data_IF_668311870283
#
_entry.id   IF_668311870283
#
_cell.length_a   1.000
_cell.length_b   1.000
_cell.length_c   1.000
_cell.angle_alpha   90.00
_cell.angle_beta   90.00
_cell.angle_gamma   90.00
#
_symmetry.space_group_name_H-M   'P 1'
#
loop_
_entity.id
_entity.type
_entity.pdbx_description
1 polymer ?
#
# COMPACT_ATOMS: atom_id res chain seq x y z
N UNK A 1 5.03 -47.13 -14.56
CA UNK A 1 3.89 -46.02 -14.50
C UNK A 1 4.21 -44.68 -13.37
N UNK A 2 4.59 -44.50 -12.83
CA UNK A 2 4.71 -43.46 -11.34
C UNK A 2 5.53 -42.27 -11.29
N UNK A 3 6.48 -42.29 -12.23
CA UNK A 3 7.53 -41.08 -11.72
C UNK A 3 7.48 -40.29 -12.57
N UNK A 4 6.53 -40.18 -13.73
CA UNK A 4 6.24 -39.02 -14.45
C UNK A 4 5.47 -38.02 -14.09
N UNK A 5 4.16 -38.69 -13.32
CA UNK A 5 3.41 -36.99 -12.78
C UNK A 5 3.95 -36.79 -11.63
N UNK A 6 4.91 -37.72 -10.86
CA UNK A 6 5.54 -36.26 -9.62
C UNK A 6 6.38 -35.35 -10.08
N UNK A 7 7.26 -35.63 -11.22
CA UNK A 7 7.63 -34.91 -11.87
C UNK A 7 7.36 -33.41 -12.40
N UNK A 8 5.76 -33.83 -13.17
CA UNK A 8 5.18 -32.97 -13.71
C UNK A 8 4.44 -31.75 -13.01
N UNK A 9 4.14 -31.94 -11.66
CA UNK A 9 3.40 -31.78 -10.81
C UNK A 9 4.41 -30.63 -9.70
N UNK A 10 5.98 -31.42 -9.46
CA UNK A 10 6.52 -30.54 -9.62
C UNK A 10 7.25 -29.46 -10.12
N UNK A 11 7.28 -29.33 -11.17
CA UNK A 11 7.90 -28.48 -12.17
C UNK A 11 6.64 -27.54 -12.41
N UNK A 12 5.58 -27.65 -12.41
CA UNK A 12 3.66 -26.61 -12.78
C UNK A 12 3.91 -25.41 -11.61
N UNK A 13 4.14 -26.52 -10.02
CA UNK A 13 3.98 -25.43 -8.66
C UNK A 13 4.86 -24.68 -8.79
N UNK A 14 6.45 -24.97 -9.28
CA UNK A 14 7.72 -24.03 -9.13
C UNK A 14 7.62 -23.15 -10.26
N UNK A 15 7.28 -22.78 -11.28
CA UNK A 15 6.59 -22.10 -12.43
C UNK A 15 5.67 -21.19 -11.90
N UNK A 16 4.68 -21.77 -11.48
CA UNK A 16 3.40 -20.77 -11.18
C UNK A 16 3.64 -19.95 -9.90
N UNK A 17 4.57 -20.53 -8.51
CA UNK A 17 4.99 -19.80 -7.61
C UNK A 17 6.37 -18.48 -8.46
N UNK A 18 6.87 -18.72 -8.95
CA UNK A 18 7.74 -17.94 -9.70
C UNK A 18 7.22 -16.78 -10.50
N UNK A 19 6.15 -17.25 -11.29
CA UNK A 19 5.16 -16.19 -11.70
C UNK A 19 4.42 -15.15 -10.78
N UNK A 20 3.93 -15.62 -9.52
CA UNK A 20 3.35 -14.94 -8.17
C UNK A 20 4.51 -13.85 -8.12
N UNK A 21 5.45 -14.73 -7.19
CA UNK A 21 6.68 -13.58 -6.33
C UNK A 21 6.64 -12.57 -7.93
N UNK A 22 6.69 -12.98 -8.71
CA UNK A 22 7.66 -11.63 -9.96
C UNK A 22 6.37 -10.26 -9.81
N UNK A 23 5.29 -11.18 -9.99
CA UNK A 23 4.10 -10.14 -9.94
C UNK A 23 3.79 -9.57 -8.68
N UNK A 24 3.75 -9.77 -7.49
CA UNK A 24 4.81 -8.86 -6.18
C UNK A 24 5.38 -7.85 -6.45
N UNK A 25 6.60 -8.95 -6.72
CA UNK A 25 7.95 -7.47 -6.83
C UNK A 25 7.43 -6.36 -8.01
N UNK A 26 6.43 -6.75 -8.36
CA UNK A 26 6.03 -5.40 -9.69
C UNK A 26 5.25 -4.64 -9.26
N UNK A 27 3.96 -5.20 -8.19
CA UNK A 27 3.23 -4.65 -7.70
C UNK A 27 3.92 -3.92 -6.31
N UNK A 28 5.26 -4.37 -5.93
CA UNK A 28 5.86 -3.41 -4.64
C UNK A 28 6.82 -2.38 -5.60
N UNK A 29 6.63 -2.65 -7.07
CA UNK A 29 7.79 -1.61 -7.32
C UNK A 29 8.10 0.17 -7.56
N UNK A 30 8.21 1.05 -7.30
CA UNK A 30 8.31 2.11 -7.51
C UNK A 30 8.46 3.00 -8.70
N UNK A 31 8.45 1.71 -9.69
CA UNK A 31 8.07 2.05 -11.19
C UNK A 31 6.42 1.75 -11.41
N UNK A 32 5.80 1.04 -10.52
CA UNK A 32 4.10 1.29 -11.03
C UNK A 32 3.99 2.66 -10.87
N UNK A 33 3.25 2.56 -12.35
CA UNK A 33 2.67 3.69 -12.48
C UNK A 33 1.60 4.41 -12.04
N UNK A 34 1.57 4.45 -10.60
CA UNK A 34 0.94 4.97 -9.78
C UNK A 34 0.71 6.33 -9.52
N UNK A 35 1.81 7.22 -9.54
CA UNK A 35 2.47 8.07 -9.11
C UNK A 35 3.03 8.60 -7.41
N UNK A 36 3.06 7.20 -6.69
CA UNK A 36 3.36 7.37 -5.48
C UNK A 36 4.69 8.41 -5.13
N UNK A 37 5.47 8.09 -5.90
CA UNK A 37 6.46 9.09 -5.50
C UNK A 37 6.71 10.69 -5.50
N UNK A 38 4.72 11.10 -5.90
CA UNK A 38 4.33 12.97 -5.66
C UNK A 38 4.43 12.87 -4.31
N UNK A 39 3.99 12.05 -3.46
CA UNK A 39 3.16 12.01 -2.32
C UNK A 39 4.33 11.87 -1.19
N UNK A 40 4.34 12.42 -0.11
CA UNK A 40 5.16 12.24 1.21
C UNK A 40 4.28 11.85 2.40
N UNK A 41 3.43 12.00 2.24
CA UNK A 41 2.06 11.26 3.10
C UNK A 41 2.22 12.21 4.61
N UNK A 42 2.59 13.52 4.60
CA UNK A 42 2.79 14.28 5.88
C UNK A 42 4.01 14.23 6.02
N UNK A 43 4.80 13.49 5.52
CA UNK A 43 6.31 13.39 5.95
C UNK A 43 7.23 14.90 5.75
N UNK A 44 6.85 15.41 4.87
CA UNK A 44 6.99 16.85 4.42
C UNK A 44 6.94 18.17 5.47
N UNK A 45 5.89 18.16 6.12
CA UNK A 45 4.73 18.68 6.98
C UNK A 45 5.70 18.47 8.54
N UNK A 46 5.88 17.07 8.61
CA UNK A 46 6.35 16.44 10.09
C UNK A 46 8.28 17.21 10.38
N UNK A 47 9.04 17.67 8.28
CA UNK A 47 10.10 17.81 8.40
C UNK A 47 10.31 19.21 8.76
N UNK A 48 9.35 20.25 8.08
CA UNK A 48 8.95 21.54 8.46
C UNK A 48 8.87 22.06 9.99
N UNK A 49 8.00 21.12 10.71
CA UNK A 49 7.38 21.47 11.75
C UNK A 49 8.72 20.82 13.11
N UNK A 50 9.55 20.06 12.39
CA UNK A 50 11.01 19.58 13.57
C UNK A 50 10.77 18.53 13.95
N UNK A 51 9.93 17.85 13.72
CA UNK A 51 9.48 16.28 14.26
C UNK A 51 10.08 15.29 13.30
N UNK A 52 10.77 15.36 12.13
CA UNK A 52 11.59 14.66 11.73
C UNK A 52 12.95 15.45 11.22
N UNK A 53 14.11 15.20 11.64
CA UNK A 53 14.66 15.86 11.05
C UNK A 53 17.05 14.93 10.94
N UNK A 54 16.26 14.00 11.10
CA UNK A 54 17.66 12.82 11.17
C UNK A 54 17.19 11.39 10.86
N UNK A 55 18.10 10.22 10.62
CA UNK A 55 17.63 9.38 10.71
C UNK A 55 16.96 8.46 11.16
N UNK A 56 17.33 8.67 12.79
CA UNK A 56 16.54 8.24 14.03
C UNK A 56 14.94 8.63 13.88
N UNK A 57 14.79 9.84 13.96
CA UNK A 57 13.12 10.18 14.04
C UNK A 57 12.63 9.71 12.53
N UNK A 58 13.17 10.17 12.09
CA UNK A 58 12.70 9.75 10.30
C UNK A 58 12.29 8.14 10.37
N UNK A 59 13.39 7.30 10.49
CA UNK A 59 12.71 6.10 10.92
C UNK A 59 11.85 5.87 12.20
N UNK A 60 11.65 6.42 13.24
CA UNK A 60 10.22 6.03 14.12
C UNK A 60 9.49 6.67 13.45
N UNK A 61 9.37 7.54 12.91
CA UNK A 61 8.30 8.45 12.24
C UNK A 61 7.62 7.51 11.05
N UNK A 62 8.29 6.46 10.27
CA UNK A 62 7.92 5.74 9.43
C UNK A 62 7.01 4.31 10.23
N UNK A 63 7.99 4.12 11.17
CA UNK A 63 7.42 2.70 12.26
C UNK A 63 5.89 2.94 13.10
N UNK A 64 6.19 4.35 12.87
CA UNK A 64 4.69 4.76 13.41
C UNK A 64 3.44 4.57 12.68
N UNK A 65 3.68 5.39 11.16
CA UNK A 65 3.23 5.49 10.55
C UNK A 65 2.42 4.00 9.88
N UNK A 66 3.66 3.02 9.78
CA UNK A 66 3.43 1.72 9.13
C UNK A 66 2.35 1.01 10.40
N UNK A 67 2.62 1.07 12.06
CA UNK A 67 2.04 0.30 12.65
C UNK A 67 0.36 1.19 12.88
N UNK A 68 0.32 2.02 13.44
CA UNK A 68 -0.33 3.02 13.56
C UNK A 68 -1.47 3.36 12.48
N UNK A 69 -1.16 3.78 11.20
CA UNK A 69 -2.09 4.29 10.14
C UNK A 69 -1.98 3.01 9.30
N UNK A 70 -1.16 1.93 9.06
CA UNK A 70 -1.26 1.48 7.32
C UNK A 70 -1.53 -0.11 7.78
N UNK A 71 -0.76 -0.68 9.35
CA UNK A 71 -1.23 -1.97 9.94
C UNK A 71 -2.80 -2.05 9.86
N UNK A 72 -3.50 -0.80 10.60
CA UNK A 72 -4.78 -0.53 11.27
C UNK A 72 -5.63 -0.13 10.23
N UNK A 73 -5.21 0.51 9.16
CA UNK A 73 -6.20 1.51 7.92
C UNK A 73 -6.19 0.09 6.79
N UNK A 74 -5.15 0.99 5.68
CA UNK A 74 -5.09 0.29 4.66
C UNK A 74 -4.89 -1.29 4.73
N UNK A 75 -3.82 -2.04 5.38
CA UNK A 75 -3.59 -3.08 4.86
C UNK A 75 -4.52 -3.84 5.77
N UNK A 76 -5.57 -3.90 6.90
CA UNK A 76 -5.98 -4.46 7.27
C UNK A 76 -7.76 -4.56 6.51
N UNK A 77 -8.10 -3.50 5.69
CA UNK A 77 -9.24 -3.15 4.97
C UNK A 77 -8.57 -4.29 3.57
N UNK A 78 -7.45 -3.98 2.94
CA UNK A 78 -6.82 -4.77 2.04
C UNK A 78 -6.82 -6.38 2.43
N UNK A 79 -6.32 -7.10 3.49
CA UNK A 79 -6.76 -8.10 4.13
C UNK A 79 -8.04 -9.24 4.15
N UNK A 80 -9.63 -7.91 3.69
CA UNK A 80 -10.80 -8.43 3.56
C UNK A 80 -10.93 -8.37 1.82
N UNK A 81 -10.37 -7.54 1.54
CA UNK A 81 -10.89 -6.72 -0.09
C UNK A 81 -10.13 -7.81 -0.99
N UNK A 82 -8.66 -8.38 -0.45
CA UNK A 82 -8.46 -9.12 -1.45
C UNK A 82 -9.70 -10.80 -1.93
N UNK A 83 -9.78 -11.20 -0.78
CA UNK A 83 -10.68 -12.68 -0.56
C UNK A 83 -11.92 -11.88 -1.63
N UNK A 84 -11.86 -10.72 -1.37
CA UNK A 84 -13.78 -10.69 -1.98
C UNK A 84 -13.46 -10.16 -3.30
N UNK A 85 -12.69 -9.50 -3.43
CA UNK A 85 -12.30 -9.60 -4.98
C UNK A 85 -12.04 -11.42 -5.71
N UNK A 86 -11.67 -11.68 -5.06
CA UNK A 86 -11.23 -13.62 -5.43
C UNK A 86 -12.63 -13.73 -5.80
N UNK A 87 -13.54 -13.82 -4.86
CA UNK A 87 -15.23 -14.25 -4.76
C UNK A 87 -16.09 -13.65 -5.20
N UNK A 88 -15.58 -12.76 -5.79
CA UNK A 88 -16.63 -10.98 -6.20
C UNK A 88 -17.52 -10.81 -5.47
N UNK A 89 -17.34 -10.67 -4.09
CA UNK A 89 -18.20 -10.56 -2.94
C UNK A 89 -18.11 -8.99 -3.41
N UNK A 90 -19.22 -8.54 -4.33
CA UNK A 90 -19.77 -7.29 -4.51
C UNK A 90 -20.48 -6.09 -3.24
N UNK A 91 -20.94 -6.78 -2.42
CA UNK A 91 -21.57 -6.34 -1.14
C UNK A 91 -20.24 -5.94 -0.36
N UNK A 92 -19.33 -6.78 0.18
CA UNK A 92 -18.60 -6.82 0.26
C UNK A 92 -17.44 -5.05 0.28
N UNK A 93 -17.21 -5.46 -1.15
CA UNK A 93 -16.49 -4.81 -1.54
C UNK A 93 -17.12 -2.91 -1.43
N UNK A 94 -18.17 -3.35 -1.25
CA UNK A 94 -18.87 -1.56 -1.25
C UNK A 94 -18.49 -1.21 -0.08
N UNK A 95 -18.87 -1.94 0.98
CA UNK A 95 -19.01 -1.65 2.38
C UNK A 95 -17.19 -1.09 2.41
N UNK A 96 -16.42 -1.86 2.37
CA UNK A 96 -14.61 -1.46 2.03
C UNK A 96 -14.62 -0.19 1.36
N UNK A 97 -15.14 0.07 0.17
CA UNK A 97 -14.99 1.08 -0.51
C UNK A 97 -15.54 2.36 -0.02
N UNK A 98 -16.43 2.35 0.51
CA UNK A 98 -17.47 3.17 1.27
C UNK A 98 -16.62 3.74 2.64
N UNK A 99 -16.13 2.63 3.43
CA UNK A 99 -15.03 2.94 4.53
C UNK A 99 -13.76 4.06 4.66
N UNK A 100 -13.33 3.66 3.31
CA UNK A 100 -12.29 4.38 2.51
C UNK A 100 -12.44 5.67 2.54
N UNK A 101 -13.58 6.10 1.66
CA UNK A 101 -13.75 7.08 1.76
C UNK A 101 -14.27 8.24 2.86
N UNK A 102 -14.78 7.41 3.71
CA UNK A 102 -15.22 8.01 4.66
C UNK A 102 -13.68 7.98 6.03
N UNK A 103 -12.80 7.10 5.75
CA UNK A 103 -11.81 7.65 6.77
C UNK A 103 -10.47 8.48 6.65
N UNK A 104 -10.75 9.19 5.38
CA UNK A 104 -9.87 10.12 4.73
C UNK A 104 -9.93 11.77 5.19
N UNK A 105 -9.09 12.11 5.97
CA UNK A 105 -9.24 13.31 7.57
C UNK A 105 -9.30 14.63 6.39
N UNK A 106 -8.07 14.14 5.26
CA UNK A 106 -7.20 15.30 4.81
C UNK A 106 -8.04 15.73 3.16
N UNK A 107 -8.09 16.70 2.42
CA UNK A 107 -8.27 16.64 1.01
C UNK A 107 -6.95 15.92 0.33
N UNK A 108 -6.11 16.13 1.13
CA UNK A 108 -4.88 16.07 0.68
C UNK A 108 -4.71 14.47 0.09
N UNK A 109 -5.22 13.71 1.70
CA UNK A 109 -5.21 12.14 1.56
C UNK A 109 -6.19 11.57 1.16
N UNK A 110 -7.31 12.11 0.74
CA UNK A 110 -8.57 12.32 -0.47
C UNK A 110 -8.22 12.00 -2.00
N UNK A 111 -7.50 13.08 -2.35
CA UNK A 111 -6.91 13.58 -3.27
C UNK A 111 -6.07 12.67 -3.79
N UNK A 112 -4.78 12.39 -2.78
CA UNK A 112 -3.97 11.38 -3.26
C UNK A 112 -4.85 9.50 -3.90
N UNK A 113 -5.46 9.15 -2.81
CA UNK A 113 -6.10 7.87 -2.73
C UNK A 113 -6.57 7.55 -3.49
N UNK A 114 -7.36 8.72 -4.18
CA UNK A 114 -8.26 8.89 -5.16
C UNK A 114 -7.50 8.60 -6.75
N UNK A 115 -6.43 9.47 -6.43
CA UNK A 115 -5.57 9.84 -7.45
C UNK A 115 -4.86 8.20 -8.28
N UNK A 116 -3.66 7.98 -6.86
CA UNK A 116 -3.48 6.52 -7.33
C UNK A 116 -4.32 5.60 -7.51
N UNK A 117 -5.30 5.52 -7.06
CA UNK A 117 -6.48 4.24 -7.26
C UNK A 117 -6.44 4.41 -8.60
N UNK A 118 -7.44 5.53 -9.57
CA UNK A 118 -7.59 5.94 -11.05
C UNK A 118 -6.09 5.04 -11.88
N UNK A 119 -5.19 5.74 -10.99
CA UNK A 119 -3.70 5.32 -12.07
C UNK A 119 -3.78 3.86 -12.02
N UNK A 120 -3.66 3.02 -10.88
CA UNK A 120 -3.54 1.28 -10.98
C UNK A 120 -4.72 1.07 -11.76
N UNK A 121 -6.29 1.78 -11.97
CA UNK A 121 -7.13 1.10 -12.68
C UNK A 121 -7.01 1.16 -14.09
N UNK A 122 -6.43 2.18 -14.38
CA UNK A 122 -5.88 2.72 -15.56
C UNK A 122 -4.51 1.52 -15.94
N UNK A 123 -3.87 1.22 -15.29
CA UNK A 123 -2.64 0.40 -15.31
C UNK A 123 -3.17 -1.44 -15.62
N UNK A 124 -4.14 -1.50 -14.90
CA UNK A 124 -5.47 -2.87 -14.79
C UNK A 124 -5.84 -3.11 -16.08
N UNK A 125 -6.16 -2.10 -16.31
CA UNK A 125 -6.71 -2.08 -17.67
C UNK A 125 -6.20 -2.61 -19.22
N UNK A 126 -4.59 -1.89 -18.89
CA UNK A 126 -3.53 -2.15 -20.21
C UNK A 126 -3.46 -3.38 -19.71
N UNK A 127 -3.05 -3.94 -18.58
CA UNK A 127 -2.61 -5.72 -18.72
C UNK A 127 -3.21 -6.87 -19.55
N UNK A 128 -4.63 -6.12 -18.78
CA UNK A 128 -5.51 -7.67 -19.25
C UNK A 128 -5.53 -8.81 -18.75
N UNK A 129 -5.49 -8.83 -17.34
CA UNK A 129 -5.53 -9.49 -16.82
C UNK A 129 -6.67 -9.79 -15.79
N UNK A 130 -7.39 -8.49 -15.31
CA UNK A 130 -8.48 -8.99 -14.72
C UNK A 130 -9.72 -8.82 -15.93
N UNK A 131 -10.67 -9.55 -15.15
CA UNK A 131 -12.01 -9.68 -15.70
C UNK A 131 -12.74 -8.29 -16.23
N UNK A 132 -13.26 -8.13 -17.28
CA UNK A 132 -14.10 -6.95 -17.74
C UNK A 132 -15.24 -6.49 -16.46
N UNK A 133 -15.80 -7.63 -15.84
CA UNK A 133 -16.46 -7.38 -14.43
C UNK A 133 -15.97 -6.69 -13.68
N UNK A 134 -14.83 -7.65 -12.82
CA UNK A 134 -13.91 -6.72 -11.63
C UNK A 134 -13.61 -5.49 -12.38
N UNK A 135 -13.12 -5.06 -13.32
CA UNK A 135 -12.35 -4.00 -13.68
C UNK A 135 -13.73 -2.29 -13.85
N UNK A 136 -15.16 -3.43 -14.04
CA UNK A 136 -16.25 -2.20 -14.07
C UNK A 136 -16.45 -2.19 -12.64
N UNK A 137 -16.61 -2.82 -11.86
CA UNK A 137 -17.01 -2.93 -10.60
C UNK A 137 -16.05 -1.74 -9.70
N UNK A 138 -14.69 -2.26 -10.20
CA UNK A 138 -13.72 -1.51 -9.38
C UNK A 138 -13.99 0.42 -10.03
N UNK A 139 -14.52 0.54 -11.37
CA UNK A 139 -14.66 2.06 -11.77
C UNK A 139 -15.95 2.20 -11.05
N UNK A 140 -16.96 1.56 -11.05
CA UNK A 140 -18.15 2.25 -10.09
C UNK A 140 -17.76 2.04 -8.87
N UNK A 141 -17.19 1.90 -7.82
CA UNK A 141 -16.85 1.50 -6.84
C UNK A 141 -15.99 3.01 -6.26
N UNK A 142 -15.70 3.85 -6.96
CA UNK A 142 -14.63 5.02 -7.44
C UNK A 142 -13.28 4.79 -6.71
N UNK A 143 -12.60 3.89 -7.49
CA UNK A 143 -11.21 3.27 -7.49
C UNK A 143 -9.85 4.40 -5.98
N UNK A 144 -10.15 3.99 -5.13
CA UNK A 144 -9.35 4.26 -4.09
C UNK A 144 -8.01 3.31 -4.32
N UNK A 145 -6.77 4.18 -3.82
CA UNK A 145 -5.46 3.26 -3.82
C UNK A 145 -5.95 1.93 -3.13
N UNK A 146 -5.80 1.89 -2.11
CA UNK A 146 -6.19 0.03 -1.48
C UNK A 146 -7.54 -0.15 -1.99
N UNK A 147 -8.30 0.07 -2.57
CA UNK A 147 -9.18 -0.65 -3.73
C UNK A 147 -8.65 -1.07 -4.41
N UNK A 148 -8.29 -0.49 -5.25
CA UNK A 148 -7.36 -1.22 -6.91
C UNK A 148 -6.48 -2.34 -6.59
N UNK A 149 -5.36 -1.15 -5.76
CA UNK A 149 -4.45 -2.44 -4.90
C UNK A 149 -4.65 -3.89 -4.59
N UNK A 150 -5.66 -3.54 -3.69
CA UNK A 150 -6.51 -4.94 -3.14
C UNK A 150 -7.05 -5.94 -4.68
N UNK A 151 -7.42 -5.03 -5.68
CA UNK A 151 -8.07 -6.03 -7.09
C UNK A 151 -6.34 -6.47 -7.80
N UNK A 152 -5.49 -6.17 -7.67
CA UNK A 152 -4.13 -6.45 -8.51
C UNK A 152 -3.94 -7.29 -7.43
N UNK A 153 -3.16 -7.35 -6.34
CA UNK A 153 -2.94 -8.47 -5.35
C UNK A 153 -3.88 -9.64 -5.60
N UNK A 154 -5.05 -9.38 -5.93
CA UNK A 154 -6.03 -10.98 -5.88
C UNK A 154 -6.00 -11.84 -7.19
N UNK A 155 -5.10 -10.74 -8.43
CA UNK A 155 -4.47 -11.17 -9.22
C UNK A 155 -3.07 -12.22 -9.32
N UNK A 156 -2.60 -11.99 -8.42
CA UNK A 156 -1.45 -11.90 -8.06
C UNK A 156 -1.49 -14.21 -7.53
N UNK A 157 -2.35 -14.32 -7.20
CA UNK A 157 -2.86 -16.04 -6.50
C UNK A 157 -1.77 -15.90 -5.70
N UNK A 158 -1.20 -15.04 -4.62
CA UNK A 158 0.25 -15.10 -3.88
C UNK A 158 -0.94 -15.56 -2.18
N UNK A 159 -0.15 -16.31 -1.82
CA UNK A 159 -0.62 -16.06 -0.01
C UNK A 159 -1.18 -14.45 0.54
N UNK A 160 -2.05 -14.30 1.03
CA UNK A 160 -2.02 -13.13 1.58
C UNK A 160 -1.07 -12.29 2.37
N UNK A 161 -0.83 -12.43 3.33
CA UNK A 161 0.32 -11.96 4.20
C UNK A 161 1.58 -11.45 2.94
N UNK A 162 2.44 -12.86 2.27
CA UNK A 162 2.89 -12.36 1.15
C UNK A 162 2.62 -11.03 0.16
N UNK A 163 1.34 -10.96 -0.11
CA UNK A 163 0.54 -9.82 -0.71
C UNK A 163 0.95 -8.54 -0.09
N UNK A 164 0.26 -9.06 1.23
CA UNK A 164 0.37 -7.35 1.93
C UNK A 164 1.90 -6.87 2.73
N UNK A 165 2.75 -8.12 2.80
CA UNK A 165 3.82 -7.71 2.95
C UNK A 165 4.60 -6.78 1.37
N UNK A 166 4.39 -7.15 0.58
CA UNK A 166 4.89 -6.75 -1.08
C UNK A 166 4.54 -5.39 -1.25
N UNK A 167 3.32 -5.06 -0.48
CA UNK A 167 2.33 -3.97 -0.57
C UNK A 167 2.93 -2.87 0.27
N UNK A 168 2.94 -3.64 1.89
CA UNK A 168 3.90 -3.03 2.38
C UNK A 168 5.13 -2.22 2.08
N UNK A 169 6.24 -3.14 1.77
CA UNK A 169 7.66 -2.94 1.50
C UNK A 169 7.80 -1.55 0.17
N UNK A 170 6.68 -1.83 -0.65
CA UNK A 170 6.38 -0.99 -1.68
C UNK A 170 6.12 0.61 -0.86
N UNK A 171 5.49 0.52 0.21
CA UNK A 171 4.87 1.92 0.38
C UNK A 171 6.36 2.32 1.16
N UNK A 172 7.03 1.32 2.35
CA UNK A 172 8.11 1.42 2.74
C UNK A 172 9.53 2.08 2.16
N UNK A 173 9.49 1.75 0.90
CA UNK A 173 10.41 2.47 0.01
C UNK A 173 10.29 3.07 -0.49
N UNK A 174 8.73 3.69 -1.01
CA UNK A 174 8.86 4.58 -1.48
C UNK A 174 8.92 6.23 -0.43
N UNK A 175 7.97 5.70 0.97
CA UNK A 175 8.76 6.83 1.86
C UNK A 175 10.03 7.44 2.31
N UNK A 176 10.62 6.13 2.29
CA UNK A 176 12.25 6.44 2.56
C UNK A 176 12.94 7.09 1.64
N UNK A 177 12.44 6.79 -0.13
CA UNK A 177 12.43 7.81 -0.97
C UNK A 177 11.99 9.75 -0.79
N UNK A 178 10.82 9.89 -0.46
CA UNK A 178 10.60 10.96 -0.16
C UNK A 178 11.73 11.33 1.13
N UNK A 179 11.81 10.57 1.89
CA UNK A 179 12.57 10.93 3.23
C UNK A 179 13.96 11.68 2.78
N UNK A 180 14.52 10.98 2.23
CA UNK A 180 15.99 11.26 1.31
C UNK A 180 15.93 12.49 0.56
N UNK A 181 14.84 12.91 0.07
CA UNK A 181 14.64 14.10 -0.91
C UNK A 181 14.37 15.30 0.45
N UNK A 182 13.61 15.11 1.45
CA UNK A 182 12.99 16.04 2.36
C UNK A 182 13.80 16.15 3.78
N UNK A 183 14.97 15.51 3.79
CA UNK A 183 15.37 15.57 5.27
C UNK A 183 17.16 15.16 4.34
N UNK A 184 17.90 15.90 5.08
CA UNK A 184 19.48 16.43 4.48
C UNK A 184 20.27 14.21 4.61
N UNK A 185 19.78 13.62 4.44
CA UNK A 185 19.55 12.06 4.82
C UNK A 185 20.97 11.36 3.48
N UNK A 186 21.72 11.15 3.96
CA UNK A 186 22.64 10.38 2.84
C UNK A 186 22.30 8.68 2.59
N UNK A 187 22.02 8.23 1.23
CA UNK A 187 21.97 6.26 0.75
C UNK A 187 21.64 5.21 1.92
N UNK A 188 23.01 6.04 2.65
CA UNK A 188 23.23 4.63 3.60
C UNK A 188 22.25 5.04 4.84
N UNK A 189 21.85 6.10 5.19
CA UNK A 189 20.87 6.46 6.01
C UNK A 189 19.17 6.34 5.66
N UNK A 190 19.25 5.85 4.73
CA UNK A 190 17.82 5.46 3.75
C UNK A 190 17.72 3.88 4.00
N UNK A 191 19.55 3.39 3.69
CA UNK A 191 18.85 1.66 3.67
C UNK A 191 19.04 1.35 4.95
N UNK A 192 19.50 1.76 5.88
CA UNK A 192 19.21 1.66 7.45
C UNK A 192 17.66 1.46 7.80
N UNK A 193 16.88 3.02 7.67
CA UNK A 193 15.28 3.03 7.37
C UNK A 193 14.43 2.19 6.98
N UNK A 194 14.93 1.42 5.94
CA UNK A 194 14.44 0.76 5.22
C UNK A 194 14.75 -1.03 5.76
N UNK A 195 15.98 -1.24 6.10
CA UNK A 195 16.20 -2.21 7.16
C UNK A 195 15.31 -2.32 8.30
N UNK A 196 14.99 -1.40 8.84
CA UNK A 196 14.79 -1.37 10.19
C UNK A 196 12.69 -1.65 9.44
N UNK A 197 12.28 -0.89 8.62
CA UNK A 197 11.05 -0.75 8.45
C UNK A 197 10.58 -2.59 7.86
N UNK A 198 11.77 -2.88 6.84
CA UNK A 198 11.38 -4.45 6.51
C UNK A 198 11.59 -5.43 7.60
N UNK A 199 12.26 -5.38 8.80
CA UNK A 199 12.35 -6.03 9.92
C UNK A 199 10.57 -6.09 10.50
N UNK A 200 9.78 -5.16 10.43
CA UNK A 200 8.56 -4.44 11.53
C UNK A 200 7.31 -5.01 10.49
N UNK A 201 7.90 -4.93 9.13
CA UNK A 201 6.59 -5.57 8.42
C UNK A 201 5.95 -6.52 8.53
N UNK A 202 6.45 -7.80 8.91
CA UNK A 202 5.93 -9.35 8.71
C UNK A 202 4.74 -8.77 10.37
N UNK A 203 5.15 -8.22 10.96
CA UNK A 203 4.62 -8.01 12.57
C UNK A 203 3.56 -7.24 12.06
N UNK A 204 3.15 -6.11 10.98
CA UNK A 204 2.56 -5.00 10.90
C UNK A 204 1.26 -5.78 10.00
N UNK A 205 2.07 -6.90 9.34
CA UNK A 205 0.70 -7.30 8.21
C UNK A 205 0.06 -8.50 9.28
N UNK A 206 0.58 -9.51 9.80
CA UNK A 206 0.00 -10.05 10.94
C UNK A 206 -1.11 -9.00 11.92
N UNK A 207 -0.95 -8.33 12.35
CA UNK A 207 -1.75 -7.51 12.83
C UNK A 207 -3.05 -7.03 12.36
N UNK A 208 -2.44 -6.44 10.91
CA UNK A 208 -3.85 -6.42 10.02
C UNK A 208 -4.84 -6.93 10.13
N UNK A 209 -4.32 -8.45 9.27
CA UNK A 209 -5.00 -9.69 9.07
C UNK A 209 -6.32 -10.17 10.35
N UNK A 210 -5.58 -9.98 11.45
CA UNK A 210 -6.83 -10.26 12.84
C UNK A 210 -7.10 -9.53 12.65
N UNK A 211 -7.23 -8.23 12.52
CA UNK A 211 -7.98 -6.98 12.98
C UNK A 211 -9.48 -7.35 12.41
N UNK A 212 -10.68 -7.15 12.83
CA UNK A 212 -11.75 -7.48 12.30
C UNK A 212 -12.50 -5.57 12.16
N UNK A 213 -13.66 -5.70 11.50
CA UNK A 213 -13.86 -4.67 11.08
C UNK A 213 -14.39 -3.50 12.00
N UNK A 214 -14.54 -3.69 13.37
CA UNK A 214 -14.96 -2.78 14.32
C UNK A 214 -13.40 -2.13 15.24
N UNK A 215 -12.77 -3.12 14.56
CA UNK A 215 -10.91 -2.66 15.47
C UNK A 215 -10.57 -1.85 14.10
N UNK A 216 -10.76 -1.90 13.30
CA UNK A 216 -10.35 -1.20 11.53
C UNK A 216 -10.26 0.03 11.92
N UNK A 217 -9.35 1.22 12.11
CA UNK A 217 -9.23 2.41 12.18
C UNK A 217 -8.75 3.36 11.63
N UNK A 218 -8.70 4.71 10.54
CA UNK A 218 -7.69 5.35 10.29
C UNK A 218 -7.13 6.65 10.94
N UNK A 219 -7.51 6.81 12.10
CA UNK A 219 -7.68 7.81 13.18
C UNK A 219 -6.29 7.83 13.43
N UNK A 220 -5.57 8.65 13.25
CA UNK A 220 -3.84 8.80 13.25
C UNK A 220 -3.76 10.47 13.55
N UNK A 221 -4.07 11.29 14.83
CA UNK A 221 -4.14 12.32 15.25
C UNK A 221 -2.70 13.56 14.45
N UNK A 222 -1.78 13.02 14.82
CA UNK A 222 -0.72 13.56 14.56
C UNK A 222 -0.49 13.84 12.82
N UNK A 223 -0.67 12.35 12.31
CA UNK A 223 -0.55 12.52 10.95
C UNK A 223 -1.44 13.11 9.93
N UNK A 224 -3.26 13.17 10.33
CA UNK A 224 -4.17 14.16 10.20
C UNK A 224 -3.70 15.80 10.73
N UNK A 225 -3.22 16.21 11.61
CA UNK A 225 -2.33 17.90 11.69
C UNK A 225 -1.66 17.55 10.73
N UNK A 226 -0.55 16.87 10.63
CA UNK A 226 0.67 17.47 9.87
C UNK A 226 0.44 17.28 8.18
N UNK A 227 -1.25 16.17 7.94
CA UNK A 227 -1.47 16.40 6.40
C UNK A 227 -2.03 17.97 6.39
N UNK A 228 -2.75 18.29 7.43
CA UNK A 228 -3.51 19.29 7.08
C UNK A 228 -2.82 20.42 7.50
N UNK A 229 -1.56 20.67 7.93
CA UNK A 229 -0.77 21.80 7.63
C UNK A 229 -0.16 22.17 6.28
N UNK A 230 0.60 20.69 6.08
CA UNK A 230 0.65 20.72 4.14
C UNK A 230 0.30 21.06 3.61
N UNK A 231 -1.34 21.57 3.82
CA UNK A 231 -2.53 21.52 2.83
C UNK A 231 -2.20 23.40 2.32
N UNK A 232 -1.47 23.86 3.54
CA UNK A 232 -1.25 25.47 3.81
C UNK A 232 0.36 25.83 3.54
N UNK A 233 1.30 24.68 3.15
CA UNK A 233 2.29 25.04 3.08
C UNK A 233 3.29 25.88 2.01
N UNK A 234 3.95 26.86 2.34
CA UNK A 234 3.82 27.85 0.68
C UNK A 234 4.78 27.03 0.30
N UNK A 235 6.23 26.19 0.24
CA UNK A 235 6.60 25.95 -0.28
C UNK A 235 6.46 24.17 -0.18
N UNK A 236 6.62 23.48 -1.58
CA UNK A 236 6.00 21.69 -1.21
C UNK A 236 6.88 21.20 -2.24
N UNK A 237 7.60 20.31 -2.33
CA UNK A 237 8.42 19.41 -2.75
C UNK A 237 7.64 17.96 -3.32
N UNK A 238 6.24 17.90 -2.21
CA UNK A 238 5.21 16.51 -2.57
C UNK A 238 4.07 17.00 -2.57
N UNK A 239 3.11 16.83 -3.46
CA UNK A 239 1.65 17.05 -3.15
C UNK A 239 0.65 16.46 -1.82
N UNK A 240 1.40 15.67 -1.25
CA UNK A 240 1.12 15.56 0.16
C UNK A 240 1.94 15.31 1.26
#
# INVERSE_FOLDING_TARGET
MGMGIHMIMIMTTGTAMATELLQLIWLASPALPVGGFSYSEALEAAIDHGHVHDEASCADWLADQLHLSQARGDMALMAQAIPAWQSMDTARLKILSQWVHASRETQEMRLQTEQMGRSLLDWLRIQNKASDAALRLCSELRPTYPIAMSLALSLANAPLDQALQAYAFGWAENMTQAALKAVPLGQVSGQKILVRLAQEIPEAVQHAIALSDDERQAFCPMLAVMSARHETQYSRLFRS
#
